data_IF_472013714230
#
_entry.id   IF_472013714230
#
_cell.length_a   1.000
_cell.length_b   1.000
_cell.length_c   1.000
_cell.angle_alpha   90.00
_cell.angle_beta   90.00
_cell.angle_gamma   90.00
#
_symmetry.space_group_name_H-M   'P 1'
#
loop_
_entity.id
_entity.type
_entity.pdbx_description
1 polymer ?
#
# COMPACT_ATOMS: atom_id res chain seq x y z
N UNK A 1 -5.10 -9.51 -29.09
CA UNK A 1 -5.08 -8.23 -28.67
C UNK A 1 -4.78 -8.27 -26.88
N UNK A 2 -6.25 -9.14 -26.51
CA UNK A 2 -5.58 -8.82 -25.13
C UNK A 2 -4.62 -9.13 -24.70
N UNK A 3 -3.92 -10.13 -24.93
CA UNK A 3 -2.68 -10.35 -24.19
C UNK A 3 -1.32 -10.01 -24.52
N UNK A 4 -1.46 -9.75 -25.96
CA UNK A 4 -0.34 -8.29 -26.21
C UNK A 4 -0.56 -7.07 -25.23
N UNK A 5 -1.62 -6.43 -25.10
CA UNK A 5 -1.89 -5.22 -24.17
C UNK A 5 -1.68 -5.41 -22.51
N UNK A 6 -1.47 -6.70 -22.24
CA UNK A 6 -1.25 -7.26 -21.12
C UNK A 6 -0.16 -7.08 -20.84
N UNK A 7 1.05 -8.03 -21.73
CA UNK A 7 2.47 -8.25 -21.86
C UNK A 7 2.95 -6.79 -21.66
N UNK A 8 2.10 -6.09 -22.56
CA UNK A 8 2.75 -4.61 -22.26
C UNK A 8 2.94 -3.88 -21.27
N UNK A 9 1.51 -3.97 -20.30
CA UNK A 9 0.98 -3.41 -19.34
C UNK A 9 2.28 -4.53 -18.10
N UNK A 10 2.76 -5.25 -17.66
CA UNK A 10 3.74 -5.97 -17.48
C UNK A 10 5.02 -5.46 -17.73
N UNK A 11 5.14 -5.39 -19.33
CA UNK A 11 6.33 -4.40 -19.28
C UNK A 11 7.11 -3.26 -18.73
N UNK A 12 5.66 -2.62 -18.95
CA UNK A 12 5.55 -1.02 -18.34
C UNK A 12 5.75 -1.30 -16.95
N UNK A 13 5.07 -1.69 -16.34
CA UNK A 13 5.42 -2.43 -14.44
C UNK A 13 6.68 -2.71 -14.18
N UNK A 14 7.54 -3.53 -15.38
CA UNK A 14 8.65 -3.55 -14.85
C UNK A 14 9.51 -2.26 -15.28
N UNK A 15 9.56 -1.55 -16.34
CA UNK A 15 10.02 -0.01 -16.52
C UNK A 15 10.01 0.77 -15.26
N UNK A 16 8.60 0.79 -14.64
CA UNK A 16 8.34 1.16 -13.48
C UNK A 16 9.07 0.65 -12.44
N UNK A 17 9.46 -0.31 -11.82
CA UNK A 17 10.30 -1.22 -11.03
C UNK A 17 11.48 -0.95 -10.80
N UNK A 18 12.16 -0.20 -12.14
CA UNK A 18 13.33 -0.83 -12.23
C UNK A 18 13.83 -2.43 -12.66
N UNK A 19 13.26 -3.06 -12.70
CA UNK A 19 13.38 -4.67 -13.07
C UNK A 19 13.44 -4.65 -15.03
N UNK A 20 14.26 -6.29 -14.86
CA UNK A 20 14.18 -7.26 -16.44
C UNK A 20 13.19 -7.65 -16.26
N UNK A 21 12.03 -7.68 -17.98
CA UNK A 21 11.18 -8.86 -17.78
C UNK A 21 12.13 -10.01 -18.11
N UNK A 22 12.12 -11.11 -17.74
CA UNK A 22 13.26 -12.15 -17.72
C UNK A 22 12.64 -13.17 -18.60
N UNK A 23 11.52 -13.42 -18.74
CA UNK A 23 10.85 -14.17 -19.25
C UNK A 23 8.65 -14.47 -18.88
N UNK A 24 8.33 -15.18 -19.42
CA UNK A 24 6.76 -15.52 -18.98
C UNK A 24 6.57 -16.74 -19.68
N UNK A 25 5.19 -17.45 -19.22
CA UNK A 25 4.65 -18.91 -19.79
C UNK A 25 3.41 -18.16 -20.06
N UNK A 26 2.52 -19.16 -20.89
CA UNK A 26 1.19 -18.89 -21.28
C UNK A 26 0.75 -20.58 -21.14
N UNK A 27 -0.55 -20.79 -20.32
CA UNK A 27 -1.20 -21.72 -20.49
C UNK A 27 -3.28 -21.61 -21.19
N UNK A 28 -3.44 -22.22 -22.27
CA UNK A 28 -4.83 -22.42 -22.40
C UNK A 28 -4.82 -23.39 -21.71
N UNK A 29 -5.89 -23.04 -20.68
CA UNK A 29 -7.04 -24.24 -20.06
C UNK A 29 -8.38 -24.07 -20.47
N UNK A 30 -9.23 -24.49 -21.11
CA UNK A 30 -10.61 -24.37 -21.74
C UNK A 30 -11.51 -24.95 -20.61
N UNK A 31 -10.98 -26.05 -19.99
CA UNK A 31 -11.79 -26.67 -19.66
C UNK A 31 -11.68 -26.51 -18.25
N UNK A 32 -10.93 -25.48 -17.73
CA UNK A 32 -10.92 -24.94 -16.39
C UNK A 32 -11.43 -23.24 -16.22
N UNK A 33 -11.10 -22.39 -16.97
CA UNK A 33 -11.39 -21.12 -17.24
C UNK A 33 -13.19 -20.81 -18.32
N UNK A 34 -14.07 -20.46 -17.34
CA UNK A 34 -14.94 -20.26 -18.07
C UNK A 34 -14.05 -18.70 -19.22
N UNK A 35 -15.19 -18.86 -20.59
CA UNK A 35 -14.84 -17.90 -21.71
C UNK A 35 -14.33 -16.26 -21.43
N UNK A 36 -13.36 -15.73 -21.85
CA UNK A 36 -13.38 -14.52 -21.12
C UNK A 36 -12.56 -14.39 -19.84
N UNK A 37 -12.50 -15.29 -19.57
CA UNK A 37 -11.49 -15.40 -17.45
C UNK A 37 -10.43 -15.96 -18.22
N UNK A 38 -9.22 -15.42 -17.21
CA UNK A 38 -8.12 -15.58 -17.11
C UNK A 38 -7.18 -15.31 -15.81
N UNK A 39 -6.11 -15.79 -15.21
CA UNK A 39 -5.20 -15.82 -14.48
C UNK A 39 -3.72 -15.33 -14.54
N UNK A 40 -3.56 -14.61 -13.36
CA UNK A 40 -1.93 -14.01 -14.10
C UNK A 40 -1.39 -14.64 -12.57
N UNK A 41 -0.19 -14.75 -12.83
CA UNK A 41 1.25 -15.19 -11.49
C UNK A 41 2.17 -14.68 -12.15
N UNK A 42 2.63 -13.44 -11.01
CA UNK A 42 3.91 -12.88 -11.16
C UNK A 42 4.86 -13.03 -10.31
N UNK A 43 6.38 -13.10 -10.88
CA UNK A 43 7.60 -13.45 -9.68
C UNK A 43 8.71 -12.72 -10.09
N UNK A 44 9.10 -12.34 -8.76
CA UNK A 44 10.13 -11.37 -8.63
C UNK A 44 11.08 -11.85 -7.96
N UNK A 45 12.81 -11.31 -8.34
CA UNK A 45 13.49 -11.21 -7.52
C UNK A 45 14.50 -9.86 -7.33
N UNK A 46 14.49 -9.44 -5.88
CA UNK A 46 15.10 -8.24 -5.30
C UNK A 46 16.21 -9.03 -4.46
N UNK A 47 17.46 -8.16 -4.21
CA UNK A 47 18.75 -7.89 -3.66
C UNK A 47 19.08 -7.02 -2.77
N UNK A 48 19.44 -7.18 -1.39
CA UNK A 48 19.90 -6.05 -0.88
C UNK A 48 21.08 -7.11 0.33
N UNK A 49 22.20 -6.31 0.81
CA UNK A 49 22.92 -6.73 1.55
C UNK A 49 22.37 -7.15 2.53
N UNK A 50 22.75 -8.11 3.66
CA UNK A 50 22.35 -8.37 4.59
C UNK A 50 22.15 -7.33 6.03
N UNK A 51 23.12 -6.25 6.05
CA UNK A 51 23.18 -5.34 7.06
C UNK A 51 22.38 -4.13 6.46
N UNK A 52 22.06 -3.87 5.86
CA UNK A 52 21.05 -3.17 4.91
C UNK A 52 19.37 -3.85 5.01
N UNK A 53 19.02 -5.11 5.25
CA UNK A 53 17.97 -5.08 5.48
C UNK A 53 17.13 -4.45 6.62
N UNK A 54 15.69 -3.70 5.84
CA UNK A 54 14.43 -2.88 6.88
C UNK A 54 13.59 -4.34 7.54
N UNK A 55 13.73 -4.36 8.70
CA UNK A 55 13.34 -5.46 9.39
C UNK A 55 11.95 -5.01 10.38
N UNK A 56 12.35 -3.93 10.76
CA UNK A 56 11.58 -3.04 11.69
C UNK A 56 11.91 -3.57 13.11
N UNK A 57 13.06 -3.95 13.09
CA UNK A 57 13.76 -3.87 14.81
C UNK A 57 14.52 -2.65 14.84
N UNK A 58 14.57 -1.84 14.35
CA UNK A 58 14.79 -0.49 14.94
C UNK A 58 13.84 0.33 14.92
N UNK A 59 12.72 0.58 14.88
CA UNK A 59 11.26 1.35 14.92
C UNK A 59 11.33 1.36 16.79
N UNK A 60 10.96 2.93 16.56
CA UNK A 60 11.05 2.80 18.16
C UNK A 60 9.86 4.13 18.04
N UNK A 61 9.39 3.82 19.82
CA UNK A 61 8.61 4.96 20.06
C UNK A 61 8.79 6.68 19.80
N UNK A 62 8.09 7.28 18.97
CA UNK A 62 8.33 9.00 18.63
C UNK A 62 8.86 8.61 16.91
N UNK A 63 8.91 6.90 16.41
CA UNK A 63 9.13 7.49 15.17
C UNK A 63 8.17 8.51 14.51
N UNK A 64 7.85 8.71 13.29
CA UNK A 64 7.28 9.45 12.22
C UNK A 64 6.95 8.59 11.44
N UNK A 65 5.52 8.13 11.40
CA UNK A 65 4.93 8.49 10.10
C UNK A 65 4.38 8.34 8.80
N UNK A 66 5.04 8.24 7.89
CA UNK A 66 4.62 8.78 6.39
C UNK A 66 3.91 7.64 5.91
N UNK A 67 2.90 8.02 4.95
CA UNK A 67 2.24 7.91 4.35
C UNK A 67 2.53 8.25 2.54
N UNK A 68 2.71 7.64 1.83
CA UNK A 68 2.75 7.58 0.58
C UNK A 68 1.30 7.29 -0.02
N UNK A 69 1.13 8.24 -0.55
CA UNK A 69 -0.38 8.52 -1.70
C UNK A 69 -0.82 7.57 -2.58
N UNK A 70 -1.48 6.59 -2.66
CA UNK A 70 -2.20 5.68 -3.56
C UNK A 70 -2.55 6.49 -4.97
N UNK A 71 -2.96 5.38 -5.75
CA UNK A 71 -3.67 5.71 -6.88
C UNK A 71 -5.05 5.19 -7.04
N UNK A 72 -5.69 5.21 -5.68
CA UNK A 72 -7.19 4.69 -5.72
C UNK A 72 -7.02 3.52 -5.02
N UNK A 73 -8.10 2.53 -5.49
CA UNK A 73 -8.69 1.24 -4.75
C UNK A 73 -7.09 0.34 -4.91
N UNK A 74 -6.50 0.33 -5.89
CA UNK A 74 -4.93 -0.21 -5.82
C UNK A 74 -5.53 -1.60 -6.09
N UNK A 75 -4.95 -2.86 -5.92
CA UNK A 75 -5.42 -4.15 -6.73
C UNK A 75 -6.41 -5.46 -5.62
N UNK A 76 -6.97 -4.58 -4.49
CA UNK A 76 -7.14 -5.13 -3.28
C UNK A 76 -8.89 -4.51 -3.24
N UNK A 77 -9.98 -5.32 -2.70
CA UNK A 77 -10.98 -4.85 -2.14
C UNK A 77 -12.30 -5.31 -2.99
N UNK A 78 -11.70 -5.61 -4.41
CA UNK A 78 -12.51 -5.39 -5.54
C UNK A 78 -13.49 -6.66 -5.49
N UNK A 79 -13.41 -7.84 -4.70
CA UNK A 79 -14.86 -8.44 -4.24
C UNK A 79 -16.11 -7.69 -3.90
N UNK A 80 -15.88 -6.50 -2.96
CA UNK A 80 -16.68 -5.74 -2.23
C UNK A 80 -17.13 -4.58 -3.65
N UNK A 81 -15.88 -4.48 -4.29
CA UNK A 81 -16.54 -2.71 -5.58
C UNK A 81 -16.92 -4.11 -6.17
N UNK A 82 -17.26 -5.12 -6.81
CA UNK A 82 -18.03 -6.27 -7.66
C UNK A 82 -19.11 -6.13 -6.92
N UNK A 83 -19.25 -6.07 -5.84
CA UNK A 83 -21.05 -5.83 -5.60
C UNK A 83 -21.65 -4.59 -5.55
N UNK A 84 -20.40 -3.37 -5.21
CA UNK A 84 -21.23 -2.05 -5.06
C UNK A 84 -21.72 -1.78 -6.14
N UNK A 85 -20.79 -1.45 -7.12
CA UNK A 85 -20.73 -1.16 -8.42
C UNK A 85 -21.20 -2.26 -9.56
N UNK A 86 -22.27 -1.88 -10.24
CA UNK A 86 -22.95 -2.49 -11.01
C UNK A 86 -22.77 -2.11 -12.55
N UNK A 87 -22.93 -0.93 -12.42
CA UNK A 87 -22.77 -0.45 -14.07
C UNK A 87 -21.32 0.48 -13.93
N UNK A 88 -20.28 -0.13 -14.65
CA UNK A 88 -18.90 1.10 -14.48
C UNK A 88 -19.20 1.76 -15.75
N UNK A 89 -19.91 2.60 -16.64
CA UNK A 89 -19.88 3.19 -17.57
C UNK A 89 -20.73 4.45 -16.80
N UNK A 90 -21.06 4.59 -15.96
CA UNK A 90 -21.43 6.13 -14.76
C UNK A 90 -20.55 7.03 -15.02
N UNK A 91 -20.72 8.35 -15.20
CA UNK A 91 -19.64 9.37 -14.72
C UNK A 91 -19.05 9.48 -13.37
N UNK A 92 -17.94 9.72 -13.38
CA UNK A 92 -17.42 9.68 -11.86
C UNK A 92 -16.56 10.74 -12.17
N UNK A 93 -15.56 11.99 -11.50
CA UNK A 93 -15.16 12.80 -11.64
C UNK A 93 -13.98 12.68 -12.91
N UNK A 94 -15.12 12.98 -13.80
CA UNK A 94 -14.78 13.76 -15.39
C UNK A 94 -14.07 12.27 -16.02
N UNK A 95 -14.43 11.34 -15.62
CA UNK A 95 -14.35 9.81 -16.55
C UNK A 95 -15.36 9.18 -16.38
N UNK A 96 -15.57 7.68 -15.96
CA UNK A 96 -16.49 6.32 -16.20
C UNK A 96 -15.43 6.16 -14.46
N UNK A 97 -16.79 5.60 -13.92
CA UNK A 97 -16.05 4.79 -12.16
C UNK A 97 -15.16 3.73 -12.79
N UNK A 98 -15.44 3.03 -14.01
CA UNK A 98 -14.49 1.68 -14.23
C UNK A 98 -13.05 2.20 -14.59
N UNK A 99 -13.35 3.10 -15.19
CA UNK A 99 -11.87 3.73 -15.52
C UNK A 99 -10.92 4.20 -14.24
N UNK A 100 -12.04 4.95 -13.26
CA UNK A 100 -10.74 5.62 -12.14
C UNK A 100 -10.64 3.94 -11.42
N UNK A 101 -11.42 2.96 -11.13
CA UNK A 101 -11.47 1.68 -10.88
C UNK A 101 -9.97 0.94 -11.18
N UNK A 102 -10.15 0.99 -12.62
CA UNK A 102 -9.21 0.42 -13.34
C UNK A 102 -7.31 1.26 -13.50
N UNK A 103 -7.79 2.21 -12.50
CA UNK A 103 -5.89 3.01 -12.57
C UNK A 103 -5.46 1.97 -12.34
N UNK A 104 -4.27 1.94 -12.36
CA UNK A 104 -2.98 0.90 -12.18
C UNK A 104 -2.31 1.08 -10.62
N UNK A 105 -2.15 -0.03 -10.00
CA UNK A 105 -1.64 0.17 -8.57
C UNK A 105 -0.03 0.88 -8.67
N UNK A 106 0.08 1.92 -8.08
CA UNK A 106 1.32 2.77 -7.82
C UNK A 106 2.29 1.95 -7.18
N UNK A 107 3.44 1.73 -8.62
CA UNK A 107 4.67 1.29 -7.90
C UNK A 107 5.63 2.38 -7.24
N UNK A 108 6.35 1.97 -5.79
CA UNK A 108 6.84 2.40 -5.13
C UNK A 108 8.49 2.64 -4.87
N UNK A 109 9.07 1.93 -5.85
CA UNK A 109 10.81 1.15 -6.07
C UNK A 109 11.45 2.48 -6.10
N UNK A 110 11.23 3.26 -6.94
CA UNK A 110 12.10 3.99 -7.50
C UNK A 110 12.30 4.91 -6.22
N UNK A 111 11.08 5.98 -5.90
CA UNK A 111 11.26 6.97 -4.95
C UNK A 111 11.65 6.17 -3.49
N UNK A 112 11.29 5.00 -3.40
CA UNK A 112 11.55 4.07 -1.95
C UNK A 112 13.31 4.13 -1.99
N UNK A 113 13.90 3.37 -2.89
CA UNK A 113 15.04 3.09 -3.55
C UNK A 113 16.24 4.59 -3.22
N UNK A 114 15.11 5.81 -3.82
CA UNK A 114 16.14 7.09 -3.41
C UNK A 114 15.76 7.70 -1.86
N UNK A 115 14.79 7.15 -1.30
CA UNK A 115 14.68 7.45 0.30
C UNK A 115 16.36 6.70 0.66
N UNK A 116 16.31 5.74 0.42
CA UNK A 116 16.84 4.79 1.65
C UNK A 116 18.53 4.83 0.31
N UNK A 117 18.81 5.22 -0.57
CA UNK A 117 20.16 5.52 -0.87
C UNK A 117 20.52 6.80 -0.02
N UNK A 118 19.42 7.93 0.75
CA UNK A 118 20.47 8.62 1.55
C UNK A 118 20.02 8.72 2.87
N UNK A 119 19.13 7.99 3.42
CA UNK A 119 18.22 8.22 4.32
C UNK A 119 18.67 6.81 5.08
N UNK A 120 19.10 5.37 4.68
CA UNK A 120 18.81 4.57 5.45
C UNK A 120 18.60 4.09 6.05
N UNK A 121 19.81 4.46 7.28
CA UNK A 121 19.46 4.44 8.70
C UNK A 121 18.23 5.08 9.75
N UNK A 122 17.57 5.97 8.87
CA UNK A 122 16.35 7.07 9.42
C UNK A 122 15.26 6.29 8.89
N UNK A 123 15.41 5.08 8.09
CA UNK A 123 13.99 4.49 7.75
C UNK A 123 14.13 3.04 8.92
N UNK A 124 13.32 3.23 10.08
CA UNK A 124 13.14 1.94 10.97
C UNK A 124 12.43 0.80 10.10
N UNK A 125 11.26 1.30 9.54
CA UNK A 125 10.42 0.54 9.20
C UNK A 125 9.95 1.01 7.93
N UNK A 126 8.91 0.11 7.06
CA UNK A 126 8.50 -0.27 5.73
C UNK A 126 7.19 -0.84 5.89
N UNK A 127 6.10 -0.62 5.07
CA UNK A 127 5.12 -1.99 4.69
C UNK A 127 3.92 -0.99 3.57
N UNK A 128 4.04 -1.85 2.73
CA UNK A 128 3.04 -2.13 1.72
C UNK A 128 1.58 -1.85 2.07
N UNK A 129 0.65 -0.96 2.18
CA UNK A 129 -0.85 -1.11 2.55
C UNK A 129 -1.40 -2.44 1.77
N UNK A 130 -2.15 -2.83 1.65
CA UNK A 130 -2.52 -4.16 0.44
C UNK A 130 -3.96 -4.75 1.05
N UNK A 131 -4.27 -5.54 0.91
CA UNK A 131 -5.52 -6.91 1.14
C UNK A 131 -5.34 -6.42 3.14
N UNK A 132 -6.55 -6.00 3.96
CA UNK A 132 -6.21 -6.02 5.21
C UNK A 132 -6.31 -4.29 5.25
N UNK A 133 -5.70 -3.30 4.60
CA UNK A 133 -6.10 -1.97 4.64
C UNK A 133 -4.66 -1.80 6.03
N UNK A 134 -5.09 -0.84 6.71
CA UNK A 134 -4.29 -0.26 7.68
C UNK A 134 -4.01 -1.19 8.87
N UNK A 135 -5.16 -1.76 9.31
CA UNK A 135 -5.16 -2.95 10.65
C UNK A 135 -4.74 -4.05 10.32
N UNK A 136 -4.51 -4.55 9.03
CA UNK A 136 -4.13 -5.81 8.77
C UNK A 136 -2.07 -5.46 8.68
N UNK A 137 -2.03 -4.22 8.08
CA UNK A 137 -0.44 -4.29 7.35
C UNK A 137 0.47 -3.60 8.16
N UNK A 138 0.10 -2.74 9.25
CA UNK A 138 0.72 -1.53 9.28
C UNK A 138 1.85 -1.95 10.85
N UNK A 139 0.56 -3.51 11.66
CA UNK A 139 1.35 -4.11 12.54
C UNK A 139 2.38 -4.67 12.45
N UNK A 140 2.39 -5.32 10.83
CA UNK A 140 3.31 -6.27 10.25
C UNK A 140 4.89 -5.97 10.50
N UNK A 141 5.11 -4.41 10.62
CA UNK A 141 6.89 -4.11 10.73
C UNK A 141 6.72 -3.90 11.64
N UNK A 142 6.12 -4.14 12.86
CA UNK A 142 6.40 -4.49 14.28
C UNK A 142 7.18 -5.71 14.85
N UNK A 143 8.34 -5.46 15.48
CA UNK A 143 8.58 -7.04 16.18
C UNK A 143 7.67 -7.66 17.08
N UNK A 144 7.51 -8.66 17.68
CA UNK A 144 7.24 -8.98 18.57
C UNK A 144 7.67 -10.11 19.47
N UNK A 145 7.44 -9.88 20.72
CA UNK A 145 8.39 -11.23 21.50
C UNK A 145 8.12 -12.09 21.32
N UNK A 146 9.19 -13.11 22.12
CA UNK A 146 8.80 -14.55 21.86
C UNK A 146 7.39 -15.34 22.15
N UNK A 147 6.29 -14.49 23.08
CA UNK A 147 5.22 -14.65 22.91
C UNK A 147 4.25 -14.24 21.96
N UNK A 148 4.87 -13.21 20.65
CA UNK A 148 3.53 -13.11 19.95
C UNK A 148 3.07 -11.32 20.19
N UNK A 149 3.45 -10.77 21.59
CA UNK A 149 3.29 -9.78 22.15
C UNK A 149 4.02 -8.19 21.18
N UNK A 150 3.45 -7.42 20.51
CA UNK A 150 4.08 -6.13 20.53
C UNK A 150 3.93 -4.74 21.17
N UNK A 151 5.27 -4.40 21.70
CA UNK A 151 5.47 -3.27 22.82
C UNK A 151 5.14 -1.82 21.92
N UNK A 152 5.12 -1.70 20.68
CA UNK A 152 4.93 -0.55 19.67
C UNK A 152 3.34 -0.48 18.79
N UNK A 153 2.44 0.69 19.21
CA UNK A 153 1.64 0.98 18.10
C UNK A 153 1.01 2.28 17.53
N UNK A 154 0.71 1.95 16.39
CA UNK A 154 0.69 3.19 15.51
C UNK A 154 -0.59 4.33 15.80
N UNK A 155 -0.31 5.40 16.02
CA UNK A 155 -1.54 6.29 16.20
C UNK A 155 -1.48 7.29 14.51
N UNK A 156 -2.16 6.78 14.47
CA UNK A 156 -2.80 7.28 12.83
C UNK A 156 -3.72 8.50 13.08
N UNK A 157 -3.37 9.73 12.51
CA UNK A 157 -3.99 11.00 12.77
C UNK A 157 -4.85 11.45 11.21
N UNK A 158 -5.94 10.88 11.04
CA UNK A 158 -7.30 10.66 10.31
C UNK A 158 -6.88 12.62 10.01
N UNK A 159 -7.48 12.73 8.37
CA UNK A 159 -7.48 13.89 7.93
C UNK A 159 -6.47 14.29 7.46
N UNK A 160 -4.70 13.91 7.70
CA UNK A 160 -3.54 14.35 7.49
C UNK A 160 -3.67 14.27 6.26
N UNK A 161 -4.25 13.32 5.60
CA UNK A 161 -4.29 13.21 3.69
C UNK A 161 -5.52 13.45 3.13
N UNK A 162 -5.09 13.70 1.80
CA UNK A 162 -6.53 13.28 1.05
C UNK A 162 -7.34 12.47 0.24
N UNK A 163 -8.12 11.86 1.38
CA UNK A 163 -8.71 10.32 0.84
C UNK A 163 -8.84 10.80 -0.97
N UNK A 164 -9.07 9.92 -1.49
CA UNK A 164 -9.39 9.59 -2.80
C UNK A 164 -10.85 9.68 -2.82
N UNK A 165 -11.76 10.15 -3.67
CA UNK A 165 -13.20 10.56 -3.50
C UNK A 165 -13.81 8.95 -3.73
N UNK A 166 -13.36 8.21 -4.98
CA UNK A 166 -13.95 6.78 -4.75
C UNK A 166 -14.04 5.87 -3.97
N UNK A 167 -13.33 6.10 -2.76
CA UNK A 167 -13.47 6.02 -1.05
C UNK A 167 -14.92 6.52 -0.64
N UNK A 168 -15.32 7.24 -0.60
CA UNK A 168 -16.66 7.82 -0.55
C UNK A 168 -17.63 7.36 -1.39
N UNK A 169 -17.58 7.31 -2.40
CA UNK A 169 -18.36 6.77 -3.16
C UNK A 169 -18.92 5.47 -3.57
N UNK A 170 -18.04 4.33 -2.81
CA UNK A 170 -18.58 3.23 -1.95
C UNK A 170 -18.67 3.07 -1.08
N UNK A 171 -18.92 4.32 0.22
CA UNK A 171 -19.82 4.19 1.21
C UNK A 171 -20.62 4.34 0.84
N UNK A 172 -21.18 5.60 -0.17
CA UNK A 172 -22.33 5.90 -0.47
C UNK A 172 -22.97 4.83 -1.37
N UNK A 173 -22.34 3.87 -1.68
CA UNK A 173 -22.94 2.82 -2.59
C UNK A 173 -23.23 1.81 -1.44
N UNK A 174 -23.02 2.16 -0.06
CA UNK A 174 -22.99 0.71 0.89
C UNK A 174 -21.89 0.05 1.39
N UNK A 175 -20.93 0.67 1.16
CA UNK A 175 -19.66 0.39 2.35
C UNK A 175 -19.42 0.27 3.66
N UNK A 176 -19.96 -0.44 4.43
CA UNK A 176 -19.48 0.05 5.94
C UNK A 176 -18.21 0.80 5.86
N UNK A 177 -18.66 2.19 6.66
CA UNK A 177 -17.56 3.28 6.66
C UNK A 177 -16.62 2.80 8.00
N UNK A 178 -17.01 2.24 8.59
CA UNK A 178 -16.00 1.75 9.84
C UNK A 178 -15.58 -0.03 9.49
N UNK A 179 -15.56 -0.12 8.25
CA UNK A 179 -14.95 -0.92 7.53
C UNK A 179 -13.69 -0.90 6.24
N UNK A 180 -14.05 0.58 6.37
CA UNK A 180 -13.07 0.84 4.99
C UNK A 180 -11.49 1.06 5.24
N UNK A 181 -11.41 0.90 6.52
CA UNK A 181 -9.35 0.68 6.75
C UNK A 181 -9.23 -0.70 7.19
N UNK A 182 -10.05 -1.58 7.32
CA UNK A 182 -10.08 -3.46 7.07
C UNK A 182 -9.78 -3.47 5.73
N UNK A 183 -10.55 -3.04 4.39
CA UNK A 183 -10.21 -3.34 3.12
C UNK A 183 -9.62 -2.79 1.99
N UNK A 184 -9.26 -1.35 2.38
CA UNK A 184 -8.67 -0.82 1.73
C UNK A 184 -7.40 0.01 2.25
N UNK A 185 -6.80 0.62 1.52
CA UNK A 185 -5.68 1.61 1.80
C UNK A 185 -6.28 3.46 1.69
N UNK A 186 -7.67 3.43 1.70
CA UNK A 186 -7.90 4.72 1.89
C UNK A 186 -7.20 5.79 1.43
N UNK A 187 -6.24 5.82 0.18
CA UNK A 187 -5.20 6.51 -0.18
C UNK A 187 -4.21 6.71 -0.27
N UNK A 188 -3.67 5.51 0.73
CA UNK A 188 -2.18 5.29 1.39
C UNK A 188 -2.10 4.05 0.92
N UNK A 189 -0.71 3.89 -0.21
CA UNK A 189 -0.37 2.61 -0.66
C UNK A 189 0.67 2.30 0.42
N UNK A 190 1.47 2.86 0.97
CA UNK A 190 3.10 2.55 1.36
C UNK A 190 2.97 3.77 2.76
N UNK A 191 3.60 2.91 3.91
CA UNK A 191 4.13 3.73 5.14
C UNK A 191 5.33 3.20 5.34
N UNK A 192 6.06 4.53 5.48
CA UNK A 192 7.19 4.26 6.30
C UNK A 192 7.49 4.60 7.63
N UNK A 193 7.88 3.74 8.90
CA UNK A 193 8.27 4.75 10.19
C UNK A 193 9.79 5.24 9.88
N UNK A 194 10.18 6.79 10.60
CA UNK A 194 10.98 7.08 10.25
C UNK A 194 11.12 7.97 11.31
N UNK A 195 13.25 7.88 11.48
CA UNK A 195 13.51 9.04 12.66
C UNK A 195 12.54 10.38 12.37
N UNK A 196 12.06 10.96 13.64
CA UNK A 196 11.83 12.14 13.60
C UNK A 196 12.13 13.14 12.92
N UNK A 197 13.52 13.68 13.28
CA UNK A 197 14.44 14.81 12.70
C UNK A 197 14.64 14.44 11.27
N UNK A 198 14.11 13.62 10.18
CA UNK A 198 14.56 13.21 8.95
C UNK A 198 13.15 13.33 8.27
N UNK A 199 12.01 13.37 8.99
CA UNK A 199 10.75 12.85 8.51
C UNK A 199 10.83 14.16 7.51
N UNK A 200 10.87 15.35 7.29
CA UNK A 200 11.16 16.76 6.28
C UNK A 200 11.90 16.59 5.11
N UNK A 201 13.03 15.98 5.54
CA UNK A 201 13.79 15.52 4.52
C UNK A 201 13.25 14.78 3.16
N UNK A 202 13.39 13.17 4.21
CA UNK A 202 12.24 12.08 3.58
C UNK A 202 11.29 12.52 2.84
N UNK A 203 10.24 13.29 2.91
CA UNK A 203 9.37 14.09 2.11
C UNK A 203 9.66 14.83 1.36
N UNK A 204 10.71 15.39 1.17
CA UNK A 204 11.38 16.23 0.06
C UNK A 204 11.83 15.42 -0.94
N UNK A 205 12.07 14.57 -0.54
CA UNK A 205 12.73 13.76 -1.47
C UNK A 205 12.14 12.71 -2.36
N UNK A 206 11.11 12.33 -1.49
CA UNK A 206 10.01 11.63 -2.06
C UNK A 206 8.88 12.32 -3.76
N UNK A 207 8.98 13.65 -2.57
CA UNK A 207 8.64 14.84 -3.73
C UNK A 207 9.76 15.05 -5.25
N UNK A 208 10.76 14.96 -5.09
CA UNK A 208 11.84 15.08 -5.68
C UNK A 208 11.19 13.80 -7.49
N UNK A 209 10.83 12.60 -6.78
CA UNK A 209 10.54 11.17 -7.31
C UNK A 209 8.97 11.15 -7.72
N UNK A 210 8.49 12.47 -7.91
CA UNK A 210 7.21 13.00 -8.05
C UNK A 210 5.92 12.02 -7.45
N UNK A 211 6.27 11.49 -5.99
CA UNK A 211 5.56 10.75 -5.02
C UNK A 211 5.21 11.78 -3.78
N UNK A 212 3.74 12.02 -4.24
CA UNK A 212 3.31 12.75 -2.66
C UNK A 212 3.23 11.91 -1.40
N UNK A 213 3.65 12.30 -0.60
CA UNK A 213 4.28 11.43 0.70
C UNK A 213 3.22 12.76 1.84
N UNK A 214 3.19 12.63 2.74
CA UNK A 214 2.96 13.64 3.85
C UNK A 214 2.95 12.69 5.44
N UNK A 215 2.91 13.23 6.41
CA UNK A 215 3.30 12.49 7.76
C UNK A 215 1.38 11.95 8.33
N UNK A 216 1.32 10.88 8.39
CA UNK A 216 0.17 10.29 8.78
C UNK A 216 -0.43 10.10 10.01
N UNK A 217 0.87 10.15 10.93
CA UNK A 217 0.66 9.86 12.28
C UNK A 217 2.21 9.36 13.06
N UNK A 218 2.47 8.68 14.41
CA UNK A 218 3.74 8.61 14.91
C UNK A 218 3.51 7.42 15.68
N UNK A 219 4.56 6.81 16.01
CA UNK A 219 4.76 5.53 16.76
C UNK A 219 4.65 5.69 18.39
N UNK A 220 3.96 4.96 19.08
CA UNK A 220 4.15 4.82 20.45
C UNK A 220 4.05 3.68 21.25
N UNK A 221 4.57 4.24 22.49
CA UNK A 221 4.51 2.75 23.09
C UNK A 221 2.89 2.22 23.29
N UNK A 222 3.12 1.07 23.57
CA UNK A 222 1.59 0.18 23.63
C UNK A 222 1.86 0.39 25.42
N UNK A 223 0.16 0.92 25.83
CA UNK A 223 0.29 1.03 27.53
C UNK A 223 -0.04 -0.36 27.85
N UNK A 224 -0.41 -1.71 26.88
CA UNK A 224 -0.62 -3.33 27.72
C UNK A 224 -0.05 -3.85 26.13
N UNK A 225 0.05 -5.02 26.37
CA UNK A 225 0.17 -6.57 25.76
C UNK A 225 -0.29 -5.95 24.54
N UNK A 226 -0.37 -5.89 23.56
CA UNK A 226 -0.71 -6.40 22.30
C UNK A 226 -0.55 -7.26 20.97
N UNK A 227 -1.73 -8.42 21.40
CA UNK A 227 -1.61 -9.54 20.35
C UNK A 227 -2.20 -9.31 19.05
N UNK A 228 -3.18 -8.79 19.05
CA UNK A 228 -3.76 -8.69 17.23
C UNK A 228 -3.50 -7.17 17.21
N UNK A 229 -3.67 -7.40 16.16
CA UNK A 229 -2.97 -5.92 15.05
C UNK A 229 -4.14 -5.46 14.64
N UNK A 230 -5.47 -5.74 15.01
CA UNK A 230 -6.24 -4.19 15.02
C UNK A 230 -6.15 -3.24 15.82
N UNK A 231 -5.55 -3.43 17.51
CA UNK A 231 -5.26 -3.15 18.08
C UNK A 231 -3.94 -2.53 18.43
N UNK A 232 -3.19 -2.87 17.83
CA UNK A 232 -1.84 -2.15 17.10
C UNK A 232 -1.89 -0.82 16.12
N UNK A 233 -3.23 -0.09 16.12
CA UNK A 233 -3.38 0.79 15.17
C UNK A 233 -4.46 1.52 15.76
N UNK A 234 -4.72 2.79 16.01
CA UNK A 234 -5.38 3.20 16.94
C UNK A 234 -5.54 4.87 16.02
N UNK A 235 -6.34 5.36 15.56
CA UNK A 235 -6.97 6.84 15.06
C UNK A 235 -7.62 7.60 16.10
N UNK A 236 -6.43 9.40 15.71
CA UNK A 236 -6.81 10.15 16.21
C UNK A 236 -7.76 11.23 15.35
N UNK A 237 -8.43 12.20 16.04
CA UNK A 237 -8.98 13.38 14.69
C UNK A 237 -8.10 14.13 14.35
#
# INVERSE_FOLDING_TARGET
KIASDFVKGVADGCVDSACALLGGGTAEMPGFYDEGKYDIAGFGVGIVEKEDIVNGEAITAGDVLIGLASTGVHSNGFSLVRKLVTDYSEPFAGKTIGEVLLTPTKIYVRPVLAVLELYRKAVHGMVHITGGGFYENIPRMYPSDDEGYMSLISVIKKNSWKVPGIFDELVRRGANPDRMYNTFNMGIGFVMAVEASKAADIIAELKKHNQEACVIGRVEKAVKKVSEQIDAVLFED
#
